data_IF_162007951238
#
_entry.id   IF_162007951238
#
_cell.length_a   1.000
_cell.length_b   1.000
_cell.length_c   1.000
_cell.angle_alpha   90.00
_cell.angle_beta   90.00
_cell.angle_gamma   90.00
#
_symmetry.space_group_name_H-M   'P 1'
#
loop_
_entity.id
_entity.type
_entity.pdbx_description
1 polymer ?
#
# COMPACT_ATOMS: atom_id res chain seq x y z
N UNK A 1 -7.96 39.07 26.79
CA UNK A 1 -6.81 38.30 25.69
C UNK A 1 -7.10 36.77 26.16
N UNK A 2 -8.36 36.25 25.15
CA UNK A 2 -8.23 34.66 25.34
C UNK A 2 -7.22 33.69 24.97
N UNK A 3 -6.57 33.35 25.70
CA UNK A 3 -5.27 32.35 25.49
C UNK A 3 -6.25 30.99 24.31
N UNK A 4 -6.05 30.97 23.34
CA UNK A 4 -7.06 30.06 22.85
C UNK A 4 -5.69 28.56 22.75
N UNK A 5 -6.59 27.73 24.08
CA UNK A 5 -6.26 26.22 23.95
C UNK A 5 -5.80 25.65 22.81
N UNK A 6 -4.59 25.48 22.34
CA UNK A 6 -4.49 24.48 21.29
C UNK A 6 -5.13 23.17 21.76
N UNK A 7 -5.65 22.97 20.64
CA UNK A 7 -6.40 21.44 20.82
C UNK A 7 -5.33 20.17 20.84
N UNK A 8 -5.22 19.31 22.04
CA UNK A 8 -4.32 18.21 21.90
C UNK A 8 -4.11 17.76 20.27
N UNK A 9 -2.77 17.35 19.96
CA UNK A 9 -2.74 16.92 19.05
C UNK A 9 -3.23 15.46 19.37
N UNK A 10 -3.81 15.07 17.98
CA UNK A 10 -4.03 12.93 17.96
C UNK A 10 -2.94 12.44 18.49
N UNK A 11 -2.86 11.12 18.97
CA UNK A 11 -1.68 10.78 18.92
C UNK A 11 -1.59 9.78 17.68
N UNK A 12 -0.30 9.39 17.79
CA UNK A 12 0.07 8.60 16.60
C UNK A 12 -0.71 7.47 15.87
N UNK A 13 -0.76 7.12 14.81
CA UNK A 13 -1.44 5.49 14.67
C UNK A 13 -0.68 4.86 14.99
N UNK A 14 -1.41 3.41 15.40
CA UNK A 14 -0.87 2.94 16.18
C UNK A 14 -0.09 1.76 14.89
N UNK A 15 1.40 0.99 15.14
CA UNK A 15 2.08 0.27 14.29
C UNK A 15 1.08 -0.64 13.12
N UNK A 16 1.72 -0.62 12.26
CA UNK A 16 0.99 -1.20 11.10
C UNK A 16 1.12 -3.01 11.65
N UNK A 17 0.27 -4.20 11.46
CA UNK A 17 0.44 -4.91 11.56
C UNK A 17 0.73 -6.19 10.23
N UNK A 18 0.81 -5.21 9.08
CA UNK A 18 0.92 -6.14 7.73
C UNK A 18 1.05 -4.94 6.70
N UNK A 19 1.24 -5.24 5.72
CA UNK A 19 1.36 -4.08 4.52
C UNK A 19 0.47 -4.49 3.31
N UNK A 20 -0.01 -4.24 2.91
CA UNK A 20 -0.55 -4.33 1.62
C UNK A 20 -0.20 -3.41 0.44
N UNK A 21 0.04 -4.61 -0.73
CA UNK A 21 0.74 -3.65 -1.88
C UNK A 21 -0.15 -3.42 -3.03
N UNK A 22 -0.34 -2.27 -3.90
CA UNK A 22 -1.43 -2.18 -4.57
C UNK A 22 -0.02 -2.49 -5.37
N UNK A 23 -0.08 -4.06 -6.59
CA UNK A 23 0.48 -4.74 -7.29
C UNK A 23 0.38 -3.66 -8.89
N UNK A 24 -1.14 -3.18 -8.98
CA UNK A 24 -1.63 -2.57 -10.01
C UNK A 24 -0.99 -1.46 -10.45
N UNK A 25 -0.92 -0.83 -8.97
CA UNK A 25 -0.63 0.26 -9.60
C UNK A 25 1.39 0.65 -9.35
N UNK A 26 1.81 -0.08 -8.39
CA UNK A 26 3.33 -0.66 -8.76
C UNK A 26 3.69 -1.10 -10.27
N UNK A 27 3.41 -1.53 -10.72
CA UNK A 27 3.41 -2.16 -11.94
C UNK A 27 2.90 -1.39 -13.06
N UNK A 28 2.01 -0.64 -12.87
CA UNK A 28 1.19 0.26 -13.89
C UNK A 28 1.55 0.66 -15.60
N UNK A 29 2.58 1.25 -15.14
CA UNK A 29 3.39 1.88 -16.26
C UNK A 29 4.30 1.31 -17.05
N UNK A 30 4.63 0.19 -16.67
CA UNK A 30 5.88 -0.76 -17.02
C UNK A 30 5.09 -2.09 -17.55
N UNK A 31 4.82 -1.89 -18.80
CA UNK A 31 4.88 -3.83 -19.31
C UNK A 31 5.94 -4.55 -19.75
N UNK A 32 7.44 -3.38 -19.71
CA UNK A 32 8.45 -4.16 -19.29
C UNK A 32 9.63 -3.54 -18.21
N UNK A 33 9.47 -4.64 -17.02
CA UNK A 33 10.14 -4.40 -15.75
C UNK A 33 9.48 -4.15 -14.71
N UNK A 34 7.72 -5.16 -15.09
CA UNK A 34 7.26 -4.96 -14.14
C UNK A 34 7.34 -6.20 -12.57
N UNK A 35 7.97 -7.05 -13.19
CA UNK A 35 8.16 -8.15 -12.37
C UNK A 35 9.65 -7.25 -11.44
N UNK A 36 10.74 -6.72 -11.52
CA UNK A 36 11.98 -5.65 -11.11
C UNK A 36 11.18 -4.89 -10.36
N UNK A 37 9.77 -4.09 -11.00
CA UNK A 37 9.64 -3.16 -10.36
C UNK A 37 8.39 -4.02 -8.60
N UNK A 38 8.06 -4.58 -8.58
CA UNK A 38 7.12 -5.67 -8.38
C UNK A 38 8.40 -6.11 -6.62
N UNK A 39 9.06 -6.48 -7.39
CA UNK A 39 10.88 -7.08 -6.25
C UNK A 39 11.65 -5.92 -5.35
N UNK A 40 11.14 -4.56 -6.12
CA UNK A 40 11.81 -3.56 -5.39
C UNK A 40 10.77 -3.00 -4.30
N UNK A 41 9.57 -2.81 -4.44
CA UNK A 41 8.50 -3.14 -3.49
C UNK A 41 8.47 -3.93 -2.68
N UNK A 42 8.79 -5.38 -2.76
CA UNK A 42 8.56 -6.03 -1.64
C UNK A 42 9.67 -5.89 -1.29
N UNK A 43 10.98 -5.91 -1.64
CA UNK A 43 12.23 -5.60 -0.69
C UNK A 43 12.00 -4.60 0.47
N UNK A 44 11.47 -2.98 -0.25
CA UNK A 44 11.30 -1.80 0.86
C UNK A 44 10.29 -2.57 1.72
N UNK A 45 8.77 -3.65 1.27
CA UNK A 45 8.05 -3.68 2.46
C UNK A 45 8.64 -4.81 4.02
N UNK A 46 9.59 -5.63 3.05
CA UNK A 46 10.51 -6.70 3.95
C UNK A 46 11.36 -5.61 4.94
N UNK A 47 12.20 -4.85 4.12
CA UNK A 47 13.10 -3.52 5.21
C UNK A 47 12.13 -2.79 6.45
N UNK A 48 10.76 -2.47 5.97
CA UNK A 48 10.33 -2.07 6.51
C UNK A 48 9.65 -2.55 8.03
N UNK A 49 9.57 -3.91 7.83
CA UNK A 49 8.70 -4.77 8.90
C UNK A 49 9.27 -5.97 8.27
N UNK A 50 10.41 -6.78 9.08
CA UNK A 50 11.07 -8.16 8.62
C UNK A 50 9.89 -9.76 8.86
N UNK A 51 9.16 -9.34 10.09
CA UNK A 51 8.43 -10.36 10.02
C UNK A 51 6.53 -10.04 9.83
N UNK A 52 6.39 -8.90 9.34
CA UNK A 52 5.07 -8.24 8.78
C UNK A 52 4.43 -9.21 7.39
N UNK A 53 3.26 -10.07 7.85
CA UNK A 53 2.65 -10.19 7.09
C UNK A 53 2.66 -9.51 5.92
N UNK A 54 2.81 -10.08 4.29
CA UNK A 54 2.49 -8.92 3.08
C UNK A 54 1.35 -9.53 1.84
N UNK A 55 0.40 -9.11 1.72
CA UNK A 55 -0.20 -9.17 0.22
C UNK A 55 -0.28 -8.44 -0.62
N UNK A 56 -0.28 -8.58 -1.54
CA UNK A 56 0.07 -8.34 -2.92
C UNK A 56 -1.74 -8.38 -3.81
N UNK A 57 -2.45 -7.02 -3.92
CA UNK A 57 -3.18 -6.75 -4.96
C UNK A 57 -3.10 -6.01 -6.67
N UNK A 58 -3.89 -7.06 -7.00
CA UNK A 58 -4.06 -6.93 -8.40
C UNK A 58 -5.18 -7.14 -9.30
N UNK A 59 -5.63 -5.63 -9.82
CA UNK A 59 -7.21 -5.92 -11.01
C UNK A 59 -6.78 -6.88 -12.13
N UNK A 60 -7.88 -7.94 -12.08
CA UNK A 60 -8.24 -8.39 -13.13
C UNK A 60 -7.85 -8.10 -14.89
N UNK A 61 -8.00 -6.82 -14.64
CA UNK A 61 -7.61 -6.05 -15.80
C UNK A 61 -6.05 -6.24 -16.35
N UNK A 62 -5.70 -5.74 -15.20
CA UNK A 62 -4.10 -5.51 -15.35
C UNK A 62 -3.35 -6.17 -15.67
N UNK A 63 -3.60 -8.07 -14.94
CA UNK A 63 -3.23 -9.24 -15.38
C UNK A 63 -3.45 -9.41 -16.27
N UNK A 64 -4.91 -9.23 -17.24
CA UNK A 64 -5.07 -9.50 -18.56
C UNK A 64 -3.75 -8.75 -19.54
N UNK A 65 -3.73 -7.56 -19.25
CA UNK A 65 -2.81 -6.10 -19.66
C UNK A 65 -1.43 -6.86 -20.05
N UNK A 66 -1.36 -7.34 -18.72
CA UNK A 66 0.42 -7.89 -18.86
C UNK A 66 0.94 -9.50 -19.37
N UNK A 67 -0.56 -9.95 -19.53
CA UNK A 67 -0.12 -11.23 -20.16
C UNK A 67 -0.39 -12.23 -19.29
N UNK A 68 -0.13 -13.64 -19.41
CA UNK A 68 -0.56 -15.27 -18.68
C UNK A 68 1.08 -14.91 -17.85
N UNK A 69 2.06 -15.49 -18.89
CA UNK A 69 3.54 -14.87 -18.47
C UNK A 69 4.03 -13.85 -17.58
N UNK A 70 3.79 -12.96 -17.73
CA UNK A 70 3.94 -11.91 -16.27
C UNK A 70 3.25 -12.37 -15.49
N UNK A 71 2.03 -12.54 -15.41
CA UNK A 71 1.08 -13.05 -14.04
C UNK A 71 1.89 -14.33 -13.25
N UNK A 72 2.21 -15.20 -13.99
CA UNK A 72 3.06 -16.06 -13.60
C UNK A 72 4.56 -15.67 -12.79
N UNK A 73 5.28 -14.64 -13.38
CA UNK A 73 6.36 -14.07 -12.92
C UNK A 73 5.99 -13.69 -11.60
N UNK A 74 5.32 -12.68 -11.81
CA UNK A 74 4.45 -11.84 -11.08
C UNK A 74 4.27 -12.77 -8.88
N UNK A 75 3.48 -13.55 -9.72
CA UNK A 75 2.80 -14.69 -8.78
C UNK A 75 4.01 -15.34 -8.13
N UNK A 76 5.35 -15.65 -8.87
CA UNK A 76 6.49 -16.10 -8.16
C UNK A 76 7.37 -15.21 -7.28
N UNK A 77 7.35 -13.99 -7.85
CA UNK A 77 7.54 -12.91 -7.11
C UNK A 77 8.03 -12.65 -6.14
N UNK A 78 6.42 -12.72 -5.44
CA UNK A 78 5.52 -12.75 -4.56
C UNK A 78 5.58 -13.58 -3.57
N UNK A 79 5.71 -15.04 -4.04
CA UNK A 79 5.60 -16.31 -3.59
C UNK A 79 7.20 -16.25 -2.68
N UNK A 80 8.24 -15.78 -3.57
CA UNK A 80 10.05 -15.70 -2.99
C UNK A 80 10.17 -14.55 -2.09
N UNK A 81 9.48 -13.84 -2.31
CA UNK A 81 9.22 -12.52 -0.89
C UNK A 81 8.44 -13.14 0.27
N UNK A 82 7.98 -14.21 0.04
CA UNK A 82 6.52 -14.92 1.18
C UNK A 82 5.70 -13.91 1.28
N UNK A 83 4.88 -13.47 0.34
CA UNK A 83 3.68 -12.41 0.27
C UNK A 83 3.04 -13.32 -0.76
N UNK A 84 1.51 -12.82 0.35
CA UNK A 84 0.21 -13.63 -0.81
C UNK A 84 0.11 -12.89 -1.77
N UNK A 85 -0.51 -13.20 -2.97
CA UNK A 85 -1.16 -12.61 -4.65
C UNK A 85 -2.01 -12.92 -4.44
N UNK A 86 -3.03 -11.73 -4.46
CA UNK A 86 -4.37 -11.75 -4.44
C UNK A 86 -4.91 -10.97 -5.77
N UNK A 87 -5.84 -12.09 -6.56
CA UNK A 87 -6.26 -10.94 -8.33
C UNK A 87 -7.84 -10.53 -7.79
N UNK A 88 -7.68 -9.55 -7.91
CA UNK A 88 -9.73 -9.36 -7.97
C UNK A 88 -10.42 -10.27 -9.20
N UNK A 89 -11.51 -10.24 -8.65
CA UNK A 89 -12.78 -11.20 -9.57
C UNK A 89 -12.86 -10.38 -10.90
N UNK A 90 -12.87 -10.82 -12.01
CA UNK A 90 -12.92 -10.24 -13.17
C UNK A 90 -14.16 -9.72 -13.67
N UNK A 91 -13.99 -8.39 -13.52
CA UNK A 91 -14.52 -7.10 -13.83
C UNK A 91 -14.94 -6.19 -12.51
N UNK A 92 -13.98 -6.59 -11.26
CA UNK A 92 -14.32 -5.89 -10.66
C UNK A 92 -12.70 -5.00 -9.93
N UNK A 93 -12.91 -3.76 -9.47
CA UNK A 93 -11.45 -3.41 -9.02
C UNK A 93 -11.04 -3.95 -7.38
N UNK A 94 -9.37 -4.25 -7.76
CA UNK A 94 -8.94 -4.31 -6.28
C UNK A 94 -9.21 -3.46 -5.59
N UNK A 95 -9.18 -2.37 -5.61
CA UNK A 95 -9.42 -1.43 -4.58
C UNK A 95 -9.90 -1.45 -3.00
N UNK A 96 -11.24 -1.82 -2.86
CA UNK A 96 -12.42 -2.38 -1.98
C UNK A 96 -11.95 -3.72 -1.22
N UNK A 97 -11.34 -4.42 -2.18
CA UNK A 97 -10.41 -5.47 -1.39
C UNK A 97 -9.20 -5.17 -0.57
N UNK A 98 -8.38 -4.42 -1.35
CA UNK A 98 -7.30 -3.51 -0.80
C UNK A 98 -7.54 -2.84 0.45
N UNK A 99 -7.86 -1.84 0.24
CA UNK A 99 -9.14 -1.03 1.60
C UNK A 99 -9.40 -2.13 2.61
N UNK A 100 -10.48 -3.04 2.21
CA UNK A 100 -11.05 -3.88 3.53
C UNK A 100 -9.73 -4.20 4.33
N UNK A 101 -8.46 -5.17 3.22
CA UNK A 101 -7.30 -6.13 4.01
C UNK A 101 -6.69 -4.97 4.91
N UNK A 102 -6.76 -3.63 4.35
CA UNK A 102 -5.93 -2.39 5.31
C UNK A 102 -6.59 -2.37 6.67
N UNK A 103 -7.44 -2.28 6.40
CA UNK A 103 -8.89 -2.07 7.87
C UNK A 103 -8.65 -3.43 9.12
N UNK A 104 -8.94 -4.78 7.76
CA UNK A 104 -9.21 -5.88 9.10
C UNK A 104 -7.44 -5.85 9.53
N UNK A 105 -6.80 -6.00 8.75
CA UNK A 105 -5.28 -6.40 9.29
C UNK A 105 -4.28 -5.23 9.92
N UNK A 106 -5.01 -4.12 9.75
CA UNK A 106 -4.34 -2.69 10.40
C UNK A 106 -3.00 -2.87 9.25
N UNK A 107 -3.39 -3.01 8.11
CA UNK A 107 -2.36 -2.63 7.39
C UNK A 107 -1.63 -1.16 6.41
N UNK A 108 -0.29 -0.98 6.45
CA UNK A 108 0.20 0.00 5.46
C UNK A 108 0.31 -0.34 4.02
N UNK A 109 -1.09 0.53 3.86
CA UNK A 109 -1.26 0.60 2.28
C UNK A 109 -0.23 0.85 1.11
N UNK A 110 0.66 0.45 0.60
CA UNK A 110 1.43 0.98 -0.57
C UNK A 110 0.81 1.15 -1.64
N UNK A 111 0.75 2.76 -2.11
CA UNK A 111 -0.35 2.42 -3.33
C UNK A 111 0.17 3.96 -3.83
N UNK A 112 -0.01 4.63 -4.63
CA UNK A 112 -0.58 5.78 -5.03
C UNK A 112 -1.57 6.60 -5.46
N UNK A 113 -2.90 5.81 -5.00
CA UNK A 113 -3.95 5.98 -5.04
C UNK A 113 -4.38 6.33 -4.04
N UNK A 114 -5.06 7.78 -4.11
CA UNK A 114 -6.13 8.05 -2.56
C UNK A 114 -7.08 7.59 -2.72
N UNK A 115 -8.01 7.12 -3.41
CA UNK A 115 -9.56 6.48 -2.89
C UNK A 115 -10.26 7.50 -2.78
N UNK A 116 -10.34 8.28 -3.25
CA UNK A 116 -11.42 9.27 -3.02
C UNK A 116 -12.79 8.87 -3.30
N UNK A 117 -12.97 7.99 -3.90
CA UNK A 117 -14.09 7.32 -4.36
C UNK A 117 -14.81 6.68 -3.37
N UNK A 118 -13.82 6.23 -2.72
CA UNK A 118 -14.33 5.04 -0.96
C UNK A 118 -13.95 5.71 0.51
N UNK A 119 -14.39 6.57 0.34
CA UNK A 119 -13.93 7.74 1.51
C UNK A 119 -14.43 7.04 3.14
N UNK A 120 -15.49 6.31 2.84
CA UNK A 120 -15.81 5.31 4.36
C UNK A 120 -15.00 4.06 4.54
N UNK A 121 -13.95 3.59 3.05
CA UNK A 121 -13.42 2.60 3.27
C UNK A 121 -12.06 2.85 3.59
N UNK A 122 -11.50 4.27 3.37
CA UNK A 122 -10.36 4.96 3.83
C UNK A 122 -10.25 5.06 5.28
N UNK A 123 -10.63 5.18 6.08
CA UNK A 123 -11.14 5.60 7.26
C UNK A 123 -10.03 4.50 8.18
N UNK A 124 -9.21 5.35 9.26
CA UNK A 124 -8.03 4.48 9.93
C UNK A 124 -7.03 3.34 9.30
N UNK A 125 -6.96 3.73 7.73
CA UNK A 125 -6.18 3.53 6.87
C UNK A 125 -4.66 4.05 7.02
N UNK A 126 -3.34 3.71 6.73
CA UNK A 126 -2.26 4.31 6.90
C UNK A 126 -2.08 4.41 5.18
N UNK A 127 -1.75 5.23 4.35
CA UNK A 127 -1.31 5.20 3.09
C UNK A 127 0.56 5.64 2.76
N UNK A 128 0.52 4.76 1.82
CA UNK A 128 2.15 5.18 1.88
C UNK A 128 2.47 5.37 0.03
N UNK A 129 2.78 6.69 -0.25
CA UNK A 129 2.79 6.95 -1.78
C UNK A 129 4.36 6.16 -2.03
N UNK A 130 5.03 5.75 -3.30
CA UNK A 130 5.87 5.28 -3.66
C UNK A 130 6.11 6.66 -5.19
N UNK A 131 7.71 6.63 -5.64
CA UNK A 131 7.93 6.52 -6.51
C UNK A 131 8.56 5.43 -7.37
N UNK A 132 8.37 5.46 -8.79
CA UNK A 132 9.38 4.20 -9.23
C UNK A 132 9.74 5.28 -10.76
N UNK A 133 10.97 5.38 -11.06
CA UNK A 133 11.58 5.58 -12.23
C UNK A 133 12.69 4.44 -12.26
N UNK A 134 13.83 5.57 -13.50
CA UNK A 134 14.87 5.33 -13.64
C UNK A 134 15.97 5.18 -12.60
N UNK A 135 16.13 5.81 -11.70
CA UNK A 135 16.79 5.24 -10.26
C UNK A 135 15.86 4.34 -9.40
N UNK A 136 14.97 3.66 -9.35
CA UNK A 136 14.64 2.30 -8.59
C UNK A 136 13.51 3.21 -8.10
N UNK A 137 12.94 2.13 -7.02
CA UNK A 137 11.63 2.42 -6.51
C UNK A 137 12.29 3.30 -4.59
N UNK A 138 11.46 4.21 -4.53
CA UNK A 138 11.61 4.90 -3.48
C UNK A 138 10.14 5.84 -2.63
N UNK A 139 10.28 5.44 -1.37
CA UNK A 139 9.58 6.19 -0.41
C UNK A 139 9.46 6.81 0.44
N UNK A 140 8.31 8.46 0.59
CA UNK A 140 8.95 9.55 1.54
C UNK A 140 8.82 9.15 2.52
N UNK A 141 9.65 10.16 3.34
CA UNK A 141 9.90 9.73 4.63
C UNK A 141 8.39 10.39 5.50
N UNK A 142 7.19 10.44 4.21
CA UNK A 142 6.04 10.66 5.38
C UNK A 142 4.89 9.88 4.78
N UNK A 143 3.93 8.92 5.38
CA UNK A 143 2.83 8.39 4.63
C UNK A 143 1.35 9.36 5.35
N UNK A 144 0.58 9.02 4.77
CA UNK A 144 -1.01 9.88 5.09
C UNK A 144 -1.61 8.55 5.60
N UNK A 145 -2.03 9.28 7.03
CA UNK A 145 -2.72 8.88 7.59
C UNK A 145 -4.56 9.16 7.32
N UNK A 146 -5.87 8.30 6.91
CA UNK A 146 -6.74 8.70 7.26
C UNK A 146 -7.51 8.66 8.59
N UNK A 147 -7.87 9.81 9.13
CA UNK A 147 -8.52 9.43 10.42
C UNK A 147 -9.77 8.69 10.66
N UNK A 148 -10.11 7.90 11.56
CA UNK A 148 -11.27 7.72 11.67
C UNK A 148 -12.65 9.28 11.33
N UNK A 149 -12.56 10.00 11.52
CA UNK A 149 -13.29 11.06 11.33
C UNK A 149 -13.24 11.36 9.33
N UNK A 150 -12.90 10.29 8.87
CA UNK A 150 -12.17 11.20 7.20
C UNK A 150 -11.19 11.91 7.02
N UNK A 151 -10.48 12.82 8.15
CA UNK A 151 -9.56 13.56 8.06
C UNK A 151 -8.33 13.19 7.80
N UNK A 152 -7.71 13.46 6.39
CA UNK A 152 -6.12 12.84 6.42
C UNK A 152 -5.08 14.18 7.20
N UNK A 153 -3.99 13.35 7.60
CA UNK A 153 -2.92 13.73 8.30
C UNK A 153 -1.86 13.36 7.99
N UNK A 154 -0.73 14.02 7.91
CA UNK A 154 0.70 13.09 7.84
C UNK A 154 1.30 12.74 8.92
N UNK A 155 1.99 11.35 8.50
CA UNK A 155 2.65 10.99 9.66
C UNK A 155 3.86 10.70 9.27
N UNK A 156 5.54 10.65 10.18
CA UNK A 156 6.19 10.06 9.71
C UNK A 156 6.38 8.68 9.58
N UNK A 157 6.57 8.06 8.57
CA UNK A 157 7.22 6.21 8.18
C UNK A 157 8.08 5.80 9.27
N UNK A 158 9.23 6.88 10.05
CA UNK A 158 9.59 6.30 11.07
C UNK A 158 8.82 6.27 12.51
N UNK A 159 8.02 6.84 12.72
CA UNK A 159 7.09 6.58 13.85
C UNK A 159 6.08 5.75 13.49
N UNK A 160 5.66 5.17 12.73
CA UNK A 160 4.84 3.69 12.34
C UNK A 160 5.45 2.64 12.38
N UNK A 161 6.91 2.91 11.98
CA UNK A 161 7.56 1.07 11.71
C UNK A 161 7.24 0.42 13.00
N UNK A 162 7.05 -0.66 12.82
CA UNK A 162 7.13 -1.99 14.15
C UNK A 162 8.40 -1.65 14.44
N UNK A 163 8.77 -1.98 16.05
CA UNK A 163 9.78 -2.72 16.51
C UNK A 163 10.34 -3.74 16.18
#
# INVERSE_FOLDING_TARGET
>A
MGVRRKKPEPEPPPPPRAIAVDGSNVTASAIHGAERRLEQALSWCRAFGLSLPIAVFFDAATLRRLGSDMEARLRACAAAAGAEFCAAPIGSSADPLLLAHAQDHRALLLTNDRFWDYEDLRRDVILLQFTCDAAGFRVPDEATWFLPSGAARRVAVAAIRPA
#
